data_IF_861475719947
#
_entry.id   IF_861475719947
#
_cell.length_a   1.000
_cell.length_b   1.000
_cell.length_c   1.000
_cell.angle_alpha   90.00
_cell.angle_beta   90.00
_cell.angle_gamma   90.00
#
_symmetry.space_group_name_H-M   'P 1'
#
loop_
_entity.id
_entity.type
_entity.pdbx_description
1 polymer ?
#
# COMPACT_ATOMS: atom_id res chain seq x y z
N UNK A 1 1.34 2.18 -9.66
CA UNK A 1 0.05 2.09 -8.92
C UNK A 1 -0.60 3.46 -8.06
N UNK A 2 0.45 3.74 -7.32
CA UNK A 2 -0.05 5.48 -6.69
C UNK A 2 0.12 6.61 -7.40
N UNK A 3 0.31 6.95 -8.64
CA UNK A 3 0.75 8.22 -9.66
C UNK A 3 -0.65 9.18 -9.23
N UNK A 4 -1.23 8.45 -9.33
CA UNK A 4 -2.16 9.84 -9.25
C UNK A 4 -2.56 10.00 -7.85
N UNK A 5 -2.39 9.18 -6.70
CA UNK A 5 -2.13 9.55 -5.58
C UNK A 5 -1.26 10.13 -4.54
N UNK A 6 0.30 10.09 -5.55
CA UNK A 6 1.28 10.26 -5.43
C UNK A 6 1.39 12.08 -5.85
N UNK A 7 1.14 12.37 -7.20
CA UNK A 7 0.28 13.49 -7.60
C UNK A 7 -0.69 14.58 -6.48
N UNK A 8 -1.73 13.68 -6.40
CA UNK A 8 -2.30 14.66 -5.36
C UNK A 8 -1.81 15.11 -4.32
N UNK A 9 -1.48 14.24 -3.53
CA UNK A 9 -0.69 14.76 -2.25
C UNK A 9 0.65 15.72 -1.60
N UNK A 10 1.41 15.78 -3.26
CA UNK A 10 2.57 16.94 -4.07
C UNK A 10 1.32 17.90 -3.91
N UNK A 11 0.87 18.03 -4.58
CA UNK A 11 -0.32 19.31 -4.98
C UNK A 11 -0.84 20.05 -3.57
N UNK A 12 -1.16 19.53 -2.83
CA UNK A 12 -1.90 19.18 -1.16
C UNK A 12 -1.10 20.13 -0.39
N UNK A 13 0.04 19.15 -0.35
CA UNK A 13 1.21 19.76 0.33
C UNK A 13 1.92 21.08 -0.13
N UNK A 14 2.14 21.26 -1.39
CA UNK A 14 2.19 22.19 -1.87
C UNK A 14 0.98 24.06 -1.55
N UNK A 15 0.32 23.76 -1.68
CA UNK A 15 -0.84 24.34 -1.41
C UNK A 15 -0.79 24.90 -0.06
N UNK A 16 -0.37 23.65 0.85
CA UNK A 16 -0.46 24.62 2.35
C UNK A 16 0.75 25.08 2.51
N UNK A 17 2.15 24.51 1.81
CA UNK A 17 3.55 25.44 2.05
C UNK A 17 2.92 27.05 1.42
N UNK A 18 2.66 27.38 0.61
CA UNK A 18 2.00 28.55 -0.54
C UNK A 18 1.54 29.25 0.72
N UNK A 19 0.65 28.87 1.80
CA UNK A 19 -0.49 29.98 2.13
C UNK A 19 0.14 30.08 3.35
N UNK A 20 1.33 30.08 4.03
CA UNK A 20 1.95 30.49 4.85
C UNK A 20 1.75 30.29 6.18
N UNK A 21 1.11 30.00 7.39
CA UNK A 21 1.28 30.00 8.65
C UNK A 21 0.34 28.95 9.09
N UNK A 22 0.86 27.54 9.21
CA UNK A 22 -0.28 26.57 9.09
C UNK A 22 -0.94 26.92 11.03
N UNK A 23 -2.31 26.91 10.64
CA UNK A 23 -3.66 27.38 11.77
C UNK A 23 -4.35 26.24 12.32
N UNK A 24 -5.28 26.34 13.30
CA UNK A 24 -6.26 25.49 13.02
C UNK A 24 -7.13 25.39 12.54
N UNK A 25 -7.43 26.20 11.49
CA UNK A 25 -8.91 26.28 10.30
C UNK A 25 -7.74 25.91 8.99
N UNK A 26 -6.71 26.52 8.97
CA UNK A 26 -6.06 25.60 7.56
C UNK A 26 -5.59 24.00 7.90
N UNK A 27 -5.96 23.53 9.26
CA UNK A 27 -5.80 21.71 9.28
C UNK A 27 -7.02 21.44 9.32
N UNK A 28 -8.17 21.95 9.40
CA UNK A 28 -9.38 21.09 9.30
C UNK A 28 -9.69 21.25 8.05
N UNK A 29 -9.48 22.13 7.33
CA UNK A 29 -9.46 22.22 5.75
C UNK A 29 -8.69 20.97 4.77
N UNK A 30 -7.22 21.26 5.85
CA UNK A 30 -6.14 20.37 4.89
C UNK A 30 -6.70 19.08 5.26
N UNK A 31 -7.11 18.23 6.19
CA UNK A 31 -7.94 17.07 6.55
C UNK A 31 -9.04 16.68 5.65
N UNK A 32 -9.99 17.76 5.41
CA UNK A 32 -11.37 17.39 4.63
C UNK A 32 -10.36 17.07 3.24
N UNK A 33 -9.18 17.98 2.99
CA UNK A 33 -9.11 17.98 1.15
C UNK A 33 -8.01 16.41 1.24
N UNK A 34 -7.09 15.81 1.92
CA UNK A 34 -6.86 14.52 2.46
C UNK A 34 -7.97 13.52 2.67
N UNK A 35 -9.06 13.53 3.03
CA UNK A 35 -10.14 12.77 3.63
C UNK A 35 -10.63 12.68 1.95
N UNK A 36 -10.79 13.65 1.05
CA UNK A 36 -11.60 13.75 -0.17
C UNK A 36 -10.42 13.16 -1.32
N UNK A 37 -9.53 13.38 -1.41
CA UNK A 37 -8.13 12.75 -1.64
C UNK A 37 -7.87 11.13 -1.59
N UNK A 38 -8.06 10.38 -0.74
CA UNK A 38 -8.32 9.19 -0.34
C UNK A 38 -9.20 8.81 -1.22
N UNK A 39 -10.62 9.34 -0.57
CA UNK A 39 -11.82 8.29 -1.01
C UNK A 39 -11.63 8.32 -3.12
N UNK A 40 -11.17 9.61 -3.58
CA UNK A 40 -10.62 9.14 -5.07
C UNK A 40 -9.71 8.43 -5.72
N UNK A 41 -9.35 8.23 -4.91
CA UNK A 41 -7.84 7.03 -4.54
C UNK A 41 -8.84 5.34 -4.59
N UNK A 42 -9.54 5.54 -4.35
CA UNK A 42 -10.43 3.74 -4.23
C UNK A 42 -9.79 3.78 -2.94
N UNK A 43 -9.79 4.10 -1.76
CA UNK A 43 -9.71 3.77 -0.69
C UNK A 43 -10.94 4.04 0.30
N UNK A 44 -11.45 2.42 0.93
CA UNK A 44 -12.53 2.79 1.52
C UNK A 44 -12.89 3.93 2.04
N UNK A 45 -14.17 4.50 2.66
CA UNK A 45 -14.78 5.54 3.25
C UNK A 45 -14.08 5.17 4.81
N UNK A 46 -14.44 4.17 5.37
CA UNK A 46 -14.16 3.68 6.89
C UNK A 46 -12.78 3.95 6.90
N UNK A 47 -11.31 3.81 5.99
CA UNK A 47 -10.32 3.52 6.37
C UNK A 47 -9.73 5.29 6.03
N UNK A 48 -10.27 5.76 5.23
CA UNK A 48 -9.95 7.07 4.73
C UNK A 48 -10.85 7.82 6.58
N UNK A 49 -11.89 7.46 6.70
CA UNK A 49 -12.11 8.43 8.61
C UNK A 49 -10.98 8.08 9.30
N UNK A 50 -10.71 6.54 9.23
CA UNK A 50 -9.53 6.21 10.46
C UNK A 50 -8.31 6.96 10.48
N UNK A 51 -8.00 7.30 9.23
CA UNK A 51 -6.78 7.67 9.02
C UNK A 51 -6.53 9.27 9.52
N UNK A 52 -7.95 10.28 9.27
CA UNK A 52 -7.97 11.35 9.66
C UNK A 52 -8.22 11.28 10.87
N UNK A 53 -9.08 10.75 11.37
CA UNK A 53 -8.79 10.96 13.06
C UNK A 53 -7.99 10.47 13.67
N UNK A 54 -6.75 9.59 13.40
CA UNK A 54 -5.31 9.46 13.82
C UNK A 54 -4.69 10.29 13.44
N UNK A 55 -4.46 11.27 12.35
CA UNK A 55 -4.12 12.53 12.07
C UNK A 55 -4.09 13.39 12.94
N UNK A 56 -5.62 14.05 12.93
CA UNK A 56 -5.93 14.52 14.00
C UNK A 56 -5.20 14.19 15.27
N UNK A 57 -5.57 13.12 16.19
CA UNK A 57 -5.23 12.95 17.58
C UNK A 57 -3.82 13.37 17.48
N UNK A 58 -2.74 12.62 16.31
CA UNK A 58 -1.33 13.09 16.55
C UNK A 58 -0.84 14.63 16.58
N UNK A 59 -1.66 15.47 15.69
CA UNK A 59 -2.17 16.53 15.37
C UNK A 59 -1.62 17.43 16.52
N UNK A 60 -2.61 17.20 17.57
CA UNK A 60 -3.26 17.13 19.28
C UNK A 60 -1.96 16.88 20.17
N UNK A 61 -1.33 16.09 19.97
CA UNK A 61 -0.06 15.82 20.61
C UNK A 61 1.00 16.22 20.41
N UNK A 62 1.46 16.71 19.00
CA UNK A 62 2.64 17.09 18.93
C UNK A 62 2.18 18.81 19.05
N UNK A 63 1.37 19.40 19.53
CA UNK A 63 1.25 20.97 19.38
C UNK A 63 1.67 21.48 17.93
N UNK A 64 1.29 21.21 17.20
CA UNK A 64 2.13 21.55 15.71
C UNK A 64 2.19 22.98 15.76
N UNK A 65 1.41 23.36 15.56
CA UNK A 65 1.29 25.12 15.56
C UNK A 65 2.06 25.84 16.43
N UNK A 66 2.53 25.32 17.49
CA UNK A 66 4.22 25.79 18.14
C UNK A 66 5.22 25.49 17.81
N UNK A 67 5.09 24.39 16.66
CA UNK A 67 6.80 24.27 16.07
C UNK A 67 7.34 24.96 15.11
N UNK A 68 8.50 25.04 14.76
CA UNK A 68 9.40 25.98 14.27
C UNK A 68 9.22 25.74 12.31
N UNK A 69 8.32 24.29 12.31
CA UNK A 69 8.26 24.01 10.30
C UNK A 69 7.30 23.14 10.90
N UNK A 70 5.60 23.97 10.95
CA UNK A 70 4.78 22.88 11.35
C UNK A 70 3.75 21.85 9.82
N UNK A 71 4.41 23.09 8.71
CA UNK A 71 3.86 22.14 7.43
C UNK A 71 4.31 20.29 6.92
N UNK A 72 6.05 20.48 7.26
CA UNK A 72 7.01 19.59 7.41
C UNK A 72 6.24 18.65 8.26
N UNK A 73 6.55 19.32 9.32
CA UNK A 73 5.79 18.10 10.91
C UNK A 73 4.45 17.49 10.87
N UNK A 74 3.61 18.40 9.61
CA UNK A 74 2.27 17.95 9.07
C UNK A 74 2.39 16.93 8.08
N UNK A 75 3.45 17.18 7.23
CA UNK A 75 3.69 15.95 6.19
C UNK A 75 3.92 14.86 6.94
N UNK A 76 4.94 14.79 8.02
CA UNK A 76 6.05 13.73 8.60
C UNK A 76 4.39 12.77 9.21
N UNK A 77 3.71 13.51 10.36
CA UNK A 77 2.20 12.77 10.39
C UNK A 77 1.18 12.21 9.95
N UNK A 78 1.38 12.87 8.48
CA UNK A 78 0.80 12.12 7.45
C UNK A 78 1.45 10.80 6.70
N UNK A 79 2.55 11.11 6.68
CA UNK A 79 3.38 9.74 6.26
C UNK A 79 3.45 8.55 7.43
N UNK A 80 3.60 8.76 8.94
CA UNK A 80 3.85 7.92 9.70
C UNK A 80 2.45 7.48 9.67
N UNK A 81 1.16 8.57 9.53
CA UNK A 81 -0.43 7.48 9.78
C UNK A 81 -0.04 6.45 8.86
N UNK A 82 -0.04 6.90 7.42
CA UNK A 82 -0.36 6.24 6.48
C UNK A 82 1.09 4.70 6.44
N UNK A 83 1.74 4.57 6.74
CA UNK A 83 2.61 3.56 7.18
C UNK A 83 2.10 2.68 8.34
N UNK A 84 1.81 3.47 9.14
CA UNK A 84 0.92 3.03 10.11
C UNK A 84 -0.34 2.05 9.76
N UNK A 85 -0.86 2.52 8.58
CA UNK A 85 -2.18 1.72 8.19
C UNK A 85 -2.00 0.75 7.14
N UNK A 86 -1.06 0.81 6.52
CA UNK A 86 -0.44 -0.02 5.26
C UNK A 86 0.71 -1.12 5.77
N UNK A 87 1.77 -0.92 6.61
CA UNK A 87 1.87 -2.14 8.03
C UNK A 87 3.32 -1.48 8.20
N UNK A 88 3.87 -1.31 9.56
CA UNK A 88 4.86 -0.96 9.75
C UNK A 88 6.32 -2.09 9.69
N UNK A 89 5.85 -3.18 9.83
CA UNK A 89 6.78 -4.28 9.47
C UNK A 89 6.93 -4.98 8.19
N UNK A 90 7.39 -5.01 7.52
CA UNK A 90 7.47 -6.12 6.38
C UNK A 90 7.96 -7.82 6.99
N UNK A 91 7.25 -8.55 6.92
CA UNK A 91 7.57 -9.78 7.36
C UNK A 91 7.39 -10.71 5.89
N UNK A 92 8.91 -11.16 5.52
CA UNK A 92 9.58 -12.07 4.70
C UNK A 92 8.67 -12.92 4.91
N UNK A 93 8.25 -13.68 3.30
CA UNK A 93 8.20 -15.49 3.20
C UNK A 93 9.24 -16.14 4.20
N UNK A 94 9.01 -17.10 5.01
CA UNK A 94 9.83 -17.95 5.78
C UNK A 94 10.52 -19.27 4.51
N UNK A 95 11.58 -19.09 4.24
CA UNK A 95 12.22 -19.97 3.43
C UNK A 95 13.16 -20.58 3.63
N UNK A 96 12.84 -21.43 4.61
CA UNK A 96 13.62 -22.83 5.73
C UNK A 96 14.47 -23.62 4.33
N UNK A 97 15.53 -24.29 5.08
CA UNK A 97 15.91 -25.15 3.94
C UNK A 97 15.56 -26.02 4.10
N UNK A 98 15.24 -27.19 5.37
CA UNK A 98 14.66 -28.04 4.97
C UNK A 98 13.29 -28.81 5.60
N UNK A 99 12.48 -27.38 4.88
CA UNK A 99 11.04 -27.92 4.75
C UNK A 99 10.05 -27.72 3.75
N UNK A 100 9.69 -28.07 3.49
CA UNK A 100 8.22 -27.77 2.09
C UNK A 100 7.58 -26.90 2.12
N UNK A 101 7.81 -26.07 1.50
CA UNK A 101 6.90 -24.56 1.64
C UNK A 101 5.77 -24.63 0.58
N UNK A 102 4.47 -25.18 0.69
CA UNK A 102 3.32 -24.85 -0.18
C UNK A 102 2.17 -23.57 0.00
N UNK A 103 2.49 -23.40 -1.03
CA UNK A 103 1.28 -21.82 -1.50
C UNK A 103 0.48 -21.74 -1.90
N UNK A 104 -0.96 -21.64 -1.63
CA UNK A 104 -1.67 -21.67 -2.50
C UNK A 104 -2.40 -20.35 -2.72
N UNK A 105 -2.67 -20.29 -4.13
CA UNK A 105 -3.05 -18.83 -4.33
C UNK A 105 -4.36 -18.69 -4.46
N UNK A 106 -5.29 -17.61 -3.63
CA UNK A 106 -6.09 -17.46 -3.15
C UNK A 106 -6.44 -15.66 -3.82
N UNK A 107 -8.13 -15.57 -4.56
CA UNK A 107 -8.43 -14.63 -4.74
C UNK A 107 -9.19 -14.51 -5.86
N UNK A 108 -9.68 -13.32 -6.03
CA UNK A 108 -10.76 -12.97 -7.03
C UNK A 108 -10.85 -13.52 -8.83
N UNK A 109 -11.92 -14.05 -9.19
CA UNK A 109 -11.37 -14.13 -10.86
C UNK A 109 -11.27 -12.66 -11.78
N UNK A 110 -9.68 -12.85 -12.47
CA UNK A 110 -8.95 -11.62 -13.39
C UNK A 110 -8.34 -11.14 -12.34
N UNK A 111 -7.91 -10.99 -10.84
CA UNK A 111 -7.00 -10.43 -9.82
C UNK A 111 -5.40 -11.22 -10.19
N UNK A 112 -5.07 -11.70 -11.09
CA UNK A 112 -3.77 -11.99 -11.74
C UNK A 112 -3.30 -12.76 -10.96
N UNK A 113 -3.80 -14.15 -10.37
CA UNK A 113 -3.68 -15.42 -9.51
C UNK A 113 -2.28 -16.19 -10.31
N UNK A 114 -2.49 -16.75 -11.25
CA UNK A 114 -1.84 -17.33 -12.26
C UNK A 114 -0.30 -16.45 -12.96
N UNK A 115 -0.61 -15.29 -13.15
CA UNK A 115 0.57 -14.71 -13.41
C UNK A 115 1.45 -14.46 -11.94
N UNK A 116 0.72 -13.86 -11.11
CA UNK A 116 1.49 -14.32 -10.01
C UNK A 116 1.98 -15.03 -9.32
N UNK A 117 1.44 -16.52 -9.67
CA UNK A 117 2.12 -17.89 -9.10
C UNK A 117 3.30 -17.67 -10.00
N UNK A 118 3.30 -17.80 -11.26
CA UNK A 118 4.68 -17.75 -12.39
C UNK A 118 5.57 -17.08 -11.70
N UNK A 119 5.25 -15.54 -11.71
CA UNK A 119 6.36 -14.18 -10.95
C UNK A 119 6.95 -14.88 -9.40
N UNK A 120 6.21 -15.48 -8.99
CA UNK A 120 6.72 -15.66 -7.44
C UNK A 120 7.73 -16.69 -7.41
N UNK A 121 7.22 -18.34 -8.68
CA UNK A 121 8.08 -19.25 -8.70
C UNK A 121 9.60 -18.70 -9.19
N UNK A 122 8.96 -18.42 -9.91
CA UNK A 122 10.62 -17.65 -10.96
C UNK A 122 11.39 -16.78 -10.10
N UNK A 123 11.02 -15.74 -9.01
CA UNK A 123 11.63 -15.13 -7.95
C UNK A 123 12.23 -16.22 -7.30
N UNK A 124 11.46 -16.75 -6.80
CA UNK A 124 12.04 -17.83 -5.47
C UNK A 124 13.31 -18.73 -6.25
N UNK A 125 13.29 -19.31 -7.39
CA UNK A 125 14.05 -19.85 -8.26
C UNK A 125 15.30 -19.25 -8.48
N UNK A 126 15.27 -17.74 -9.18
CA UNK A 126 16.08 -17.15 -9.76
C UNK A 126 16.92 -16.26 -8.10
N UNK A 127 16.13 -16.38 -7.28
CA UNK A 127 16.91 -15.13 -6.52
C UNK A 127 16.92 -15.98 -5.18
N UNK A 128 16.44 -17.11 -5.05
CA UNK A 128 16.48 -17.85 -3.85
C UNK A 128 16.95 -19.06 -3.72
N UNK A 129 17.49 -19.16 -5.08
CA UNK A 129 17.98 -20.47 -5.44
C UNK A 129 16.94 -22.40 -5.11
N UNK A 130 15.65 -21.72 -4.98
CA UNK A 130 14.72 -22.58 -4.58
C UNK A 130 14.31 -23.55 -5.59
N UNK A 131 13.61 -24.88 -5.39
CA UNK A 131 13.49 -25.87 -6.54
C UNK A 131 12.15 -25.37 -6.23
N UNK A 132 11.17 -25.18 -6.73
CA UNK A 132 9.82 -24.81 -7.61
C UNK A 132 8.98 -25.99 -8.13
N UNK A 133 8.09 -25.86 -7.86
CA UNK A 133 6.89 -27.13 -8.47
C UNK A 133 6.15 -25.69 -8.67
N UNK A 134 5.16 -25.54 -9.50
CA UNK A 134 3.93 -25.26 -10.04
C UNK A 134 2.77 -25.85 -10.28
N UNK A 135 2.00 -25.87 -9.55
CA UNK A 135 0.60 -26.81 -9.72
C UNK A 135 -0.67 -26.04 -10.19
N UNK A 136 -1.34 -26.17 -11.24
CA UNK A 136 -2.64 -25.32 -11.78
C UNK A 136 -3.79 -26.66 -11.01
N UNK A 137 -4.39 -25.84 -10.21
CA UNK A 137 -5.57 -26.27 -9.58
C UNK A 137 -7.21 -25.41 -9.94
N UNK A 138 -6.95 -24.82 -10.84
CA UNK A 138 -7.97 -24.13 -11.52
C UNK A 138 -8.17 -25.02 -12.31
N UNK A 139 -9.08 -25.76 -11.89
CA UNK A 139 -10.27 -26.81 -13.13
C UNK A 139 -11.23 -26.14 -13.64
N UNK A 140 -12.02 -24.75 -13.39
CA UNK A 140 -12.99 -24.04 -14.14
C UNK A 140 -12.75 -23.67 -15.21
N UNK A 141 -11.53 -22.55 -15.21
CA UNK A 141 -11.22 -21.73 -15.93
C UNK A 141 -11.01 -22.34 -17.51
N UNK A 142 -11.15 -22.67 -18.50
CA UNK A 142 -10.44 -23.06 -19.88
C UNK A 142 -9.42 -22.63 -19.83
N UNK A 143 -8.51 -23.46 -20.60
CA UNK A 143 -7.09 -23.58 -20.66
C UNK A 143 -6.65 -22.48 -19.29
N UNK A 144 -7.14 -22.69 -18.56
CA UNK A 144 -6.03 -22.85 -17.18
C UNK A 144 -4.45 -23.26 -17.21
N UNK A 145 -4.67 -24.37 -17.33
CA UNK A 145 -3.58 -25.26 -17.15
C UNK A 145 -2.13 -24.97 -18.53
N UNK A 146 -2.88 -24.52 -19.65
CA UNK A 146 -2.15 -24.13 -20.57
C UNK A 146 -1.46 -22.73 -20.87
N UNK A 147 -2.09 -21.81 -19.56
CA UNK A 147 -1.82 -20.50 -19.43
C UNK A 147 -0.96 -20.60 -18.20
N UNK A 148 -0.83 -20.98 -16.75
CA UNK A 148 0.22 -21.56 -16.42
C UNK A 148 1.32 -22.22 -17.06
N UNK A 149 1.63 -23.20 -17.58
CA UNK A 149 2.57 -24.11 -18.50
C UNK A 149 3.10 -22.70 -19.10
N UNK A 150 2.33 -22.22 -19.93
CA UNK A 150 3.54 -21.15 -21.34
C UNK A 150 4.01 -20.35 -20.10
N UNK A 151 3.42 -19.51 -18.85
CA UNK A 151 4.43 -18.80 -18.13
C UNK A 151 5.19 -19.56 -17.19
N UNK A 152 5.61 -20.97 -17.09
CA UNK A 152 6.11 -21.54 -16.39
C UNK A 152 7.61 -21.76 -16.85
N UNK A 153 8.07 -21.31 -17.83
CA UNK A 153 8.87 -21.43 -18.99
C UNK A 153 10.57 -21.30 -18.78
N UNK A 154 10.46 -20.87 -17.64
CA UNK A 154 12.27 -20.09 -16.36
C UNK A 154 12.40 -21.47 -16.21
#
# INVERSE_FOLDING_TARGET
MFENLTKNFTDLFEKIRKRGKFTKHLSKDSLKRVRDLLIDSDVSVLVAKKIVQKIEKEISKRKIYESFNPDKNFVKIVQKVLVQIIGEKFDPIRLSKNEDLIILMVGSKGSGKTTTTAKLGRVLRETYNKKVLLASTDVLRPAAFEQLKKLSSF
#
